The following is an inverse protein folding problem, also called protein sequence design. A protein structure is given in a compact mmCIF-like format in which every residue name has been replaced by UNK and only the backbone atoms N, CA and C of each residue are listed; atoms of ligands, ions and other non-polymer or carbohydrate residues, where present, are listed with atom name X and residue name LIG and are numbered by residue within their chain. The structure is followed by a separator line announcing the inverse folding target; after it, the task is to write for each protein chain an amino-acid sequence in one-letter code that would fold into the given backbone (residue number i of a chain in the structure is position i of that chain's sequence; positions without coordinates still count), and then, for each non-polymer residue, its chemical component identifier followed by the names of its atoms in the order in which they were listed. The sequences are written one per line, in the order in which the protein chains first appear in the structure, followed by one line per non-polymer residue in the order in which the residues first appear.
data_IF_886767244826
#
_entry.id   IF_886767244826
#
_cell.length_a   1.000
_cell.length_b   1.000
_cell.length_c   1.000
_cell.angle_alpha   90.00
_cell.angle_beta   90.00
_cell.angle_gamma   90.00
#
_symmetry.space_group_name_H-M   'P 1'
#
loop_
_entity.id
_entity.type
_entity.pdbx_description
1 polymer ?
#
# COMPACT_ATOMS: atom_id res chain seq x y z
N UNK A 1 2.09 -10.37 26.03
CA UNK A 1 2.40 -10.40 24.36
C UNK A 1 1.25 -11.11 23.40
N UNK A 2 0.84 -9.99 22.57
CA UNK A 2 -0.43 -10.79 21.86
C UNK A 2 -0.43 -11.99 21.53
N UNK A 3 -0.81 -13.19 21.39
CA UNK A 3 -0.42 -14.38 20.67
C UNK A 3 -0.23 -14.52 19.56
N UNK A 4 0.46 -14.77 18.63
CA UNK A 4 0.22 -14.77 17.26
C UNK A 4 -1.01 -15.77 16.57
N UNK A 5 -1.80 -15.06 15.86
CA UNK A 5 -3.62 -15.91 15.20
C UNK A 5 -2.88 -16.21 13.89
N UNK A 6 -4.44 -16.82 13.60
CA UNK A 6 -4.39 -16.81 11.65
C UNK A 6 -4.93 -14.86 11.27
N UNK A 7 -5.14 -14.64 12.07
CA UNK A 7 -5.49 -13.59 11.88
C UNK A 7 -4.33 -12.47 11.45
N UNK A 8 -3.21 -12.99 12.08
CA UNK A 8 -1.74 -12.28 11.63
C UNK A 8 -1.26 -13.13 10.16
N UNK A 9 -1.70 -13.81 9.89
CA UNK A 9 -1.05 -14.29 8.48
C UNK A 9 -0.83 -13.35 7.06
N UNK A 10 0.51 -13.26 7.00
CA UNK A 10 0.93 -11.88 5.96
C UNK A 10 1.34 -11.10 6.92
N UNK A 11 1.82 -10.80 8.16
CA UNK A 11 2.14 -10.07 9.26
C UNK A 11 3.71 -10.39 9.42
N UNK A 12 4.96 -9.24 9.43
CA UNK A 12 5.75 -9.62 9.63
C UNK A 12 6.61 -9.59 11.16
N UNK A 13 6.66 -10.98 11.64
CA UNK A 13 7.06 -11.81 13.29
C UNK A 13 8.37 -11.86 13.04
N UNK A 14 8.72 -11.63 14.69
CA UNK A 14 9.63 -12.20 15.26
C UNK A 14 9.47 -13.07 16.38
N UNK A 15 10.10 -13.85 16.22
CA UNK A 15 9.72 -15.63 16.79
C UNK A 15 11.22 -15.86 17.69
N UNK A 16 10.91 -16.39 19.01
CA UNK A 16 11.88 -16.90 20.19
C UNK A 16 11.27 -18.18 19.72
N UNK A 17 12.25 -19.53 19.79
CA UNK A 17 12.15 -20.95 19.69
C UNK A 17 13.10 -21.58 20.27
N UNK A 18 12.78 -23.19 20.84
CA UNK A 18 13.22 -23.85 21.22
C UNK A 18 13.72 -24.58 19.54
N UNK A 19 14.98 -25.37 19.73
CA UNK A 19 16.10 -25.89 18.46
C UNK A 19 15.56 -27.85 19.05
N UNK A 20 15.86 -28.47 18.09
CA UNK A 20 15.96 -29.68 18.66
C UNK A 20 16.66 -29.81 19.96
N UNK A 21 17.89 -29.34 19.64
CA UNK A 21 19.08 -29.48 20.40
C UNK A 21 18.86 -29.09 21.65
N UNK A 22 17.66 -28.21 21.93
CA UNK A 22 17.19 -27.60 23.29
C UNK A 22 18.03 -26.25 23.42
N UNK A 23 18.48 -25.71 22.09
CA UNK A 23 18.90 -24.49 22.21
C UNK A 23 18.16 -23.35 22.11
N UNK A 24 17.91 -22.02 22.04
CA UNK A 24 17.50 -21.21 21.93
C UNK A 24 17.59 -20.33 20.66
N UNK A 25 16.63 -20.19 19.19
CA UNK A 25 16.87 -19.47 18.11
C UNK A 25 15.98 -18.19 17.68
N UNK A 26 16.24 -17.67 17.10
CA UNK A 26 15.26 -16.26 17.03
C UNK A 26 15.27 -16.36 15.37
N UNK A 27 14.04 -16.09 14.75
CA UNK A 27 13.64 -15.78 13.61
C UNK A 27 12.66 -14.72 13.35
N UNK A 28 13.26 -14.29 12.24
CA UNK A 28 12.27 -12.66 11.70
C UNK A 28 11.93 -13.43 10.16
N UNK A 29 10.55 -13.22 10.14
CA UNK A 29 10.16 -13.64 8.84
C UNK A 29 8.72 -12.77 8.20
N UNK A 30 8.11 -13.35 7.57
CA UNK A 30 6.54 -12.90 6.76
C UNK A 30 5.85 -14.55 7.52
N UNK A 31 5.40 -14.00 8.42
CA UNK A 31 3.80 -15.20 9.02
C UNK A 31 3.20 -15.93 7.37
N UNK A 32 3.16 -17.42 7.04
CA UNK A 32 2.71 -17.65 5.85
C UNK A 32 1.39 -18.34 6.64
N UNK A 33 1.48 -19.03 7.45
CA UNK A 33 0.40 -19.79 7.98
C UNK A 33 0.69 -20.41 9.36
N UNK A 34 -0.60 -20.70 10.32
CA UNK A 34 -0.38 -20.58 11.50
C UNK A 34 -2.01 -21.24 11.76
N UNK A 35 -1.59 -23.04 12.00
CA UNK A 35 -2.93 -24.05 12.65
C UNK A 35 -2.57 -23.99 14.37
N UNK A 36 -3.58 -25.22 14.58
CA UNK A 36 -3.38 -25.68 16.36
C UNK A 36 -1.62 -26.74 16.20
N UNK A 37 -0.90 -26.93 15.40
CA UNK A 37 0.38 -27.35 15.93
C UNK A 37 1.25 -27.19 15.54
N UNK A 38 0.93 -25.79 14.49
CA UNK A 38 2.54 -25.26 13.48
C UNK A 38 2.51 -23.80 13.05
N UNK A 39 3.37 -23.15 13.24
CA UNK A 39 3.44 -21.89 12.44
C UNK A 39 4.56 -22.09 11.46
N UNK A 40 4.27 -21.55 10.24
CA UNK A 40 4.88 -21.01 8.83
C UNK A 40 5.30 -19.82 8.49
N UNK A 41 6.55 -19.89 8.58
CA UNK A 41 7.38 -18.47 8.00
C UNK A 41 7.74 -18.42 6.57
N UNK A 42 8.35 -17.38 6.24
CA UNK A 42 9.77 -16.93 5.00
C UNK A 42 10.10 -16.26 5.43
N UNK A 43 11.52 -16.30 5.83
CA UNK A 43 12.64 -15.30 6.02
C UNK A 43 13.27 -14.74 5.02
N UNK A 44 13.69 -13.74 5.08
CA UNK A 44 13.98 -12.34 3.74
C UNK A 44 15.11 -13.54 2.98
N UNK A 45 15.64 -14.41 3.07
CA UNK A 45 16.22 -15.12 1.77
C UNK A 45 15.53 -16.00 1.44
N UNK A 46 14.35 -16.00 1.34
CA UNK A 46 13.34 -16.69 1.14
C UNK A 46 13.29 -18.13 1.71
N UNK A 47 13.83 -18.64 2.16
CA UNK A 47 13.83 -19.74 3.13
C UNK A 47 12.47 -19.87 4.03
N UNK A 48 11.87 -21.14 3.83
CA UNK A 48 10.63 -21.38 4.24
C UNK A 48 10.82 -22.16 5.52
N UNK A 49 10.72 -21.59 6.68
CA UNK A 49 10.71 -22.52 8.49
C UNK A 49 9.33 -22.64 9.03
N UNK A 50 8.82 -24.11 9.23
CA UNK A 50 7.70 -24.27 9.79
C UNK A 50 8.02 -25.11 11.50
N UNK A 51 7.98 -24.73 12.45
CA UNK A 51 7.90 -24.36 14.08
C UNK A 51 6.48 -25.21 14.48
N UNK A 52 6.31 -26.19 15.22
CA UNK A 52 5.85 -26.69 16.02
C UNK A 52 5.38 -25.53 16.97
N UNK A 53 4.04 -25.70 17.23
CA UNK A 53 3.70 -24.69 18.00
C UNK A 53 4.52 -24.39 19.62
N UNK A 54 4.24 -25.67 19.85
CA UNK A 54 5.18 -26.03 21.16
C UNK A 54 6.37 -25.62 21.76
N UNK A 55 7.09 -25.22 20.61
CA UNK A 55 8.75 -24.63 20.44
C UNK A 55 8.68 -23.33 20.42
N UNK A 56 7.63 -22.90 20.25
CA UNK A 56 7.45 -21.59 19.82
C UNK A 56 6.90 -20.91 21.49
N UNK A 57 8.42 -20.07 21.92
CA UNK A 57 8.16 -19.34 23.88
C UNK A 57 7.81 -18.38 23.59
N UNK A 58 8.33 -17.37 22.52
CA UNK A 58 7.21 -16.02 22.32
C UNK A 58 7.70 -15.46 20.47
N UNK A 59 6.52 -14.97 20.49
CA UNK A 59 5.93 -14.52 19.11
C UNK A 59 5.61 -13.32 19.25
N UNK A 60 6.29 -12.03 17.91
CA UNK A 60 5.28 -10.84 18.04
C UNK A 60 5.31 -10.08 16.79
N UNK A 61 4.30 -9.13 16.22
CA UNK A 61 4.53 -8.51 15.17
C UNK A 61 5.78 -7.60 14.92
N UNK A 62 6.51 -6.88 14.26
CA UNK A 62 7.27 -6.84 13.93
C UNK A 62 7.16 -5.54 13.26
N UNK A 63 7.67 -3.99 13.47
CA UNK A 63 7.37 -2.65 12.40
C UNK A 63 8.27 -3.42 11.59
N UNK A 64 7.33 -2.50 10.19
CA UNK A 64 8.57 -2.81 8.99
C UNK A 64 9.79 -2.69 8.90
N UNK A 65 10.95 -2.77 8.26
CA UNK A 65 12.03 -2.26 8.29
C UNK A 65 12.17 -1.26 7.37
N UNK A 66 13.52 -0.69 7.31
CA UNK A 66 13.28 0.53 5.96
C UNK A 66 13.48 -0.33 4.37
N UNK A 67 14.24 -1.41 4.67
CA UNK A 67 13.75 -2.16 3.67
C UNK A 67 13.19 -2.81 3.13
N UNK A 68 11.74 -3.46 3.83
CA UNK A 68 10.20 -3.41 3.84
C UNK A 68 9.85 -2.08 3.49
N UNK A 69 10.04 -0.66 3.72
CA UNK A 69 9.33 0.24 3.49
C UNK A 69 9.74 0.64 2.06
N UNK A 70 11.07 0.70 1.50
CA UNK A 70 11.63 0.78 0.65
C UNK A 70 11.20 -0.05 -0.78
N UNK A 71 10.69 -1.29 -0.14
CA UNK A 71 10.47 -2.31 -1.25
C UNK A 71 8.91 -2.29 -1.24
N UNK A 72 8.01 -1.67 -0.59
CA UNK A 72 6.65 -0.98 -0.58
C UNK A 72 6.57 0.08 -1.37
N UNK A 73 7.52 1.30 -1.29
CA UNK A 73 7.30 2.33 -2.01
C UNK A 73 7.73 1.71 -3.47
N UNK A 74 8.29 1.05 -3.99
CA UNK A 74 8.94 0.49 -4.81
C UNK A 74 7.54 -0.08 -6.06
N UNK A 75 7.17 -0.84 -4.79
CA UNK A 75 6.15 -2.01 -5.96
C UNK A 75 4.94 -1.05 -5.40
N UNK A 76 4.49 -0.11 -4.68
CA UNK A 76 3.33 1.06 -5.16
C UNK A 76 3.11 1.80 -6.29
N UNK A 77 4.95 2.31 -6.57
CA UNK A 77 5.05 2.55 -8.15
C UNK A 77 4.65 1.86 -9.24
N UNK A 78 4.61 0.40 -9.01
CA UNK A 78 4.42 -0.09 -9.89
C UNK A 78 2.79 -0.81 -10.03
N UNK A 79 2.27 -0.40 -9.34
CA UNK A 79 0.17 -0.59 -8.67
C UNK A 79 -0.05 0.85 -9.60
N UNK A 80 1.03 1.89 -9.82
CA UNK A 80 0.27 3.00 -10.47
C UNK A 80 1.32 3.85 -11.03
N UNK A 81 1.22 2.41 -12.35
CA UNK A 81 2.67 2.93 -13.47
C UNK A 81 2.75 4.26 -14.20
N UNK A 82 4.05 4.65 -14.38
CA UNK A 82 3.84 6.12 -15.79
C UNK A 82 4.15 6.01 -17.07
N UNK A 83 3.64 6.77 -18.11
CA UNK A 83 4.11 6.13 -19.69
C UNK A 83 5.42 6.50 -19.50
N UNK A 84 6.55 7.43 -18.59
CA UNK A 84 7.43 7.38 -18.99
C UNK A 84 7.89 7.59 -17.66
N UNK A 85 9.24 6.59 -17.67
CA UNK A 85 9.97 6.11 -16.29
C UNK A 85 11.79 6.33 -17.19
N UNK A 86 12.22 6.96 -15.82
CA UNK A 86 13.93 6.73 -15.99
C UNK A 86 14.64 6.36 -14.67
N UNK A 87 15.79 6.00 -14.53
CA UNK A 87 16.65 5.73 -12.98
C UNK A 87 17.00 6.82 -13.36
N UNK A 88 17.85 7.42 -11.83
CA UNK A 88 18.61 8.37 -11.49
C UNK A 88 19.79 7.40 -10.65
N UNK A 89 20.21 6.60 -10.69
CA UNK A 89 20.49 5.73 -9.48
C UNK A 89 19.37 4.56 -8.78
N UNK A 90 18.89 5.07 -7.51
CA UNK A 90 17.86 4.83 -7.27
C UNK A 90 16.53 5.72 -6.95
N UNK A 91 16.72 6.54 -7.81
CA UNK A 91 15.64 7.39 -7.76
C UNK A 91 14.66 7.40 -9.38
N UNK A 92 14.06 7.10 -8.84
CA UNK A 92 12.54 6.78 -9.72
C UNK A 92 11.68 7.73 -10.32
N UNK A 93 12.47 8.61 -11.38
CA UNK A 93 11.48 9.71 -12.03
C UNK A 93 10.18 8.93 -12.90
N UNK A 94 9.10 9.82 -12.83
CA UNK A 94 8.16 9.45 -13.43
C UNK A 94 7.09 10.00 -14.21
N UNK A 95 6.55 10.51 -15.36
CA UNK A 95 5.73 11.00 -15.97
C UNK A 95 4.96 10.43 -16.69
N UNK A 96 3.12 10.55 -16.18
CA UNK A 96 2.04 9.70 -16.57
C UNK A 96 1.60 10.17 -17.01
N UNK A 97 1.18 11.74 -17.44
CA UNK A 97 0.55 12.53 -18.09
C UNK A 97 -0.43 12.50 -17.62
N UNK A 98 -1.48 12.37 -16.57
CA UNK A 98 -2.88 12.05 -16.62
C UNK A 98 -3.23 12.37 -14.95
N UNK A 99 -2.62 13.37 -14.51
CA UNK A 99 -2.50 14.26 -13.14
C UNK A 99 -2.88 13.87 -11.75
N UNK A 100 -1.99 12.56 -12.03
CA UNK A 100 -1.95 11.41 -10.68
C UNK A 100 -0.32 12.33 -10.13
N UNK A 101 -0.70 12.61 -9.03
CA UNK A 101 0.96 12.27 -7.94
C UNK A 101 1.95 10.99 -7.87
N UNK A 102 0.60 10.49 -7.86
CA UNK A 102 1.40 8.44 -7.49
C UNK A 102 1.99 8.12 -8.74
N UNK A 103 1.51 8.62 -10.27
CA UNK A 103 2.24 8.39 -11.62
C UNK A 103 3.31 9.41 -11.81
N UNK A 104 3.25 10.47 -11.34
CA UNK A 104 3.63 11.70 -11.46
C UNK A 104 5.41 12.27 -10.94
N UNK A 105 5.25 11.51 -9.79
CA UNK A 105 6.36 12.49 -8.71
C UNK A 105 7.51 11.40 -8.51
N UNK A 106 8.75 12.02 -8.93
CA UNK A 106 9.79 11.09 -8.60
C UNK A 106 9.63 10.38 -7.08
N UNK A 107 10.11 9.03 -6.94
CA UNK A 107 10.38 8.19 -5.73
C UNK A 107 11.87 8.15 -5.44
N UNK A 108 12.25 9.09 -4.50
CA UNK A 108 13.54 8.85 -3.92
C UNK A 108 13.82 7.37 -2.83
N UNK A 109 14.19 6.32 -3.56
CA UNK A 109 14.14 5.41 -2.96
C UNK A 109 15.20 4.39 -2.60
N UNK A 110 16.39 5.31 -2.59
CA UNK A 110 17.85 4.39 -2.27
C UNK A 110 18.82 6.22 -2.49
N UNK A 111 20.08 5.74 -2.79
CA UNK A 111 21.39 6.60 -3.03
C UNK A 111 21.14 7.03 -4.83
N UNK A 112 21.19 8.02 -5.38
CA UNK A 112 21.54 8.56 -7.10
C UNK A 112 22.40 7.74 -7.24
N UNK A 113 22.89 8.33 -8.72
CA UNK A 113 23.95 7.47 -9.37
C UNK A 113 25.51 8.68 -9.29
N UNK A 114 24.73 10.24 -8.65
CA UNK A 114 25.58 11.41 -8.50
C UNK A 114 25.42 12.01 -7.15
N UNK A 115 25.97 12.87 -7.32
CA UNK A 115 25.63 13.62 -5.84
C UNK A 115 24.18 14.30 -5.56
N UNK A 116 23.22 14.24 -4.98
CA UNK A 116 22.23 14.57 -3.98
C UNK A 116 21.71 15.68 -4.52
N UNK A 117 22.35 16.65 -4.72
CA UNK A 117 22.22 18.30 -5.57
C UNK A 117 21.85 18.34 -7.16
N UNK A 118 23.08 17.73 -7.60
CA UNK A 118 23.09 17.40 -8.85
C UNK A 118 21.95 16.15 -9.25
N UNK A 119 21.72 15.43 -8.42
CA UNK A 119 20.40 14.21 -8.88
C UNK A 119 19.19 15.08 -9.19
N UNK A 120 19.05 16.24 -8.16
CA UNK A 120 18.02 16.98 -7.98
C UNK A 120 17.98 18.01 -9.28
N UNK A 121 18.98 18.69 -9.85
CA UNK A 121 19.04 19.57 -11.12
C UNK A 121 18.61 18.29 -11.99
N UNK A 122 19.31 17.18 -11.91
CA UNK A 122 18.59 16.36 -13.38
C UNK A 122 17.84 15.90 -13.26
N UNK A 123 17.27 15.58 -12.45
CA UNK A 123 15.53 15.24 -12.29
C UNK A 123 14.58 16.36 -12.63
N UNK A 124 15.27 17.61 -12.32
CA UNK A 124 14.36 18.72 -12.78
C UNK A 124 14.29 19.40 -13.97
N UNK A 125 15.62 19.02 -14.53
CA UNK A 125 15.60 18.94 -16.19
C UNK A 125 14.83 18.04 -16.99
N UNK A 126 14.83 16.59 -16.71
CA UNK A 126 13.87 15.54 -16.80
C UNK A 126 12.65 15.73 -16.99
N UNK A 127 12.00 16.66 -15.93
CA UNK A 127 10.91 17.07 -16.38
C UNK A 127 10.34 18.46 -17.22
N UNK A 128 11.47 19.29 -16.99
CA UNK A 128 11.46 20.52 -17.75
C UNK A 128 11.51 20.29 -18.98
N UNK A 129 11.74 19.26 -19.70
CA UNK A 129 12.12 18.84 -21.01
C UNK A 129 10.58 17.86 -21.53
N UNK A 130 9.78 17.12 -20.47
CA UNK A 130 8.78 16.91 -20.87
C UNK A 130 7.10 17.98 -20.60
N UNK A 131 7.80 18.84 -20.19
CA UNK A 131 6.61 20.38 -19.60
C UNK A 131 5.82 19.92 -18.65
N UNK A 132 6.36 19.23 -17.47
CA UNK A 132 5.61 18.19 -16.58
C UNK A 132 5.91 19.35 -14.42
N UNK A 133 5.41 19.27 -13.92
CA UNK A 133 5.70 20.09 -13.01
C UNK A 133 6.66 19.45 -12.27
N UNK A 134 7.76 19.56 -11.60
CA UNK A 134 8.97 18.10 -11.23
C UNK A 134 7.75 18.43 -9.62
N UNK A 135 7.98 17.03 -9.32
CA UNK A 135 7.07 16.32 -7.81
C UNK A 135 8.26 15.37 -7.43
N UNK A 136 7.95 15.36 -6.26
CA UNK A 136 8.52 13.91 -5.33
C UNK A 136 8.30 13.64 -4.34
N UNK A 137 8.44 11.97 -3.92
CA UNK A 137 7.73 11.64 -3.25
C UNK A 137 8.96 10.65 -2.14
N UNK A 138 9.20 11.06 -1.25
CA UNK A 138 10.06 10.43 -0.16
C UNK A 138 9.32 9.69 0.98
N UNK A 139 9.44 8.85 1.41
CA UNK A 139 9.29 7.97 2.71
C UNK A 139 10.20 9.35 4.23
N UNK A 140 9.03 10.13 4.90
CA UNK A 140 9.10 11.13 5.72
C UNK A 140 10.25 10.64 6.47
N UNK A 141 11.31 11.55 7.08
CA UNK A 141 12.82 12.00 8.44
C UNK A 141 13.53 11.23 7.21
N UNK A 142 13.46 10.88 5.83
CA UNK A 142 14.75 10.92 4.93
C UNK A 142 15.67 11.47 4.12
N UNK A 143 17.18 11.05 4.41
CA UNK A 143 18.10 11.84 4.49
C UNK A 143 18.04 12.81 3.37
N UNK A 144 17.74 13.04 2.34
CA UNK A 144 17.10 13.85 1.45
C UNK A 144 16.50 14.76 1.39
N UNK A 145 15.77 14.83 2.35
CA UNK A 145 14.80 16.28 2.66
C UNK A 145 15.58 17.29 2.72
N UNK A 146 16.28 17.32 3.97
CA UNK A 146 17.14 19.07 4.20
C UNK A 146 17.62 19.21 2.79
N UNK A 147 18.80 18.34 1.85
CA UNK A 147 18.77 18.76 0.71
C UNK A 147 18.15 19.16 -0.36
N UNK A 148 16.81 18.51 -0.87
CA UNK A 148 15.45 19.08 -1.56
C UNK A 148 15.30 20.48 -0.86
N UNK A 149 15.05 20.44 0.68
CA UNK A 149 14.66 21.82 1.04
C UNK A 149 15.66 23.21 0.98
N UNK A 150 16.74 22.79 1.01
CA UNK A 150 17.88 23.77 0.46
C UNK A 150 18.09 24.07 -0.95
N UNK A 151 17.44 22.91 -1.98
CA UNK A 151 17.18 23.34 -2.99
C UNK A 151 16.07 23.91 -3.61
N UNK A 152 15.22 24.13 -2.64
CA UNK A 152 13.69 25.06 -3.06
C UNK A 152 12.51 24.30 -2.67
N UNK A 153 13.03 22.64 -2.80
CA UNK A 153 11.71 22.13 -2.37
C UNK A 153 10.88 22.22 -1.27
N UNK A 154 9.81 22.22 -1.42
CA UNK A 154 8.17 22.50 0.22
C UNK A 154 7.56 20.98 0.10
N UNK A 155 7.47 20.36 1.11
CA UNK A 155 6.97 19.62 1.34
C UNK A 155 5.53 20.92 1.01
N UNK A 156 4.36 19.75 0.69
CA UNK A 156 3.07 20.26 -0.10
C UNK A 156 1.52 19.20 0.78
N UNK A 157 2.37 18.04 0.87
CA UNK A 157 0.92 17.50 1.23
C UNK A 157 1.75 16.10 1.87
N UNK A 158 1.11 15.20 2.72
CA UNK A 158 1.58 14.26 3.88
C UNK A 158 0.61 13.19 3.65
N UNK A 159 0.83 12.12 3.35
CA UNK A 159 -0.16 10.78 3.36
C UNK A 159 0.57 9.65 4.60
N UNK A 160 0.19 8.97 4.74
CA UNK A 160 0.17 8.13 5.69
C UNK A 160 0.25 6.17 4.71
N UNK A 161 0.62 5.83 4.89
CA UNK A 161 0.32 4.36 4.41
C UNK A 161 0.56 3.53 5.17
N UNK A 162 -1.02 2.65 5.20
CA UNK A 162 -1.49 1.75 5.91
C UNK A 162 -1.18 0.51 5.44
N UNK A 163 -1.19 -0.31 6.29
CA UNK A 163 -1.10 -2.30 6.01
C UNK A 163 -1.94 -2.85 6.81
N UNK A 164 -2.00 -4.18 6.51
CA UNK A 164 -2.63 -5.50 7.06
C UNK A 164 -2.54 -7.01 6.54
N UNK A 165 -2.49 -7.76 6.95
CA UNK A 165 -3.28 -9.08 7.02
C UNK A 165 -3.99 -8.86 5.97
N UNK A 166 -4.71 -8.89 4.85
CA UNK A 166 -6.58 -9.21 4.27
C UNK A 166 -7.29 -10.45 5.18
N UNK A 167 -6.10 -11.50 6.00
CA UNK A 167 -7.15 -12.04 6.97
C UNK A 167 -7.60 -11.49 8.09
N UNK A 168 -6.79 -10.50 8.74
CA UNK A 168 -7.18 -9.41 9.95
C UNK A 168 -8.03 -8.22 9.59
N UNK A 169 -8.20 -8.26 8.14
CA UNK A 169 -9.21 -7.23 7.78
C UNK A 169 -10.60 -7.85 7.57
N UNK A 170 -10.55 -9.00 7.00
CA UNK A 170 -12.11 -9.71 6.35
C UNK A 170 -12.68 -10.04 7.56
N UNK A 171 -11.55 -11.05 8.89
CA UNK A 171 -12.03 -10.92 10.10
C UNK A 171 -12.93 -9.71 11.05
N UNK A 172 -12.28 -8.35 10.86
CA UNK A 172 -12.62 -7.14 11.38
C UNK A 172 -14.39 -7.17 11.02
N UNK A 173 -13.96 -7.31 9.42
CA UNK A 173 -15.41 -6.90 9.01
C UNK A 173 -16.88 -7.87 9.41
N UNK A 174 -16.30 -9.16 9.27
CA UNK A 174 -17.16 -10.13 9.74
C UNK A 174 -17.47 -10.17 11.15
N UNK A 175 -16.57 -9.73 11.65
CA UNK A 175 -17.28 -9.52 13.25
C UNK A 175 -18.60 -8.25 13.54
N UNK A 176 -18.09 -7.52 12.62
CA UNK A 176 -18.48 -5.71 12.52
C UNK A 176 -19.95 -6.08 11.74
N UNK A 177 -20.37 -7.03 10.88
CA UNK A 177 -21.33 -6.80 9.98
C UNK A 177 -20.75 -5.77 8.57
N UNK A 178 -20.96 -6.56 7.96
CA UNK A 178 -20.94 -5.62 6.43
C UNK A 178 -22.63 -5.55 6.10
N UNK A 179 -23.06 -4.33 5.55
CA UNK A 179 -24.14 -4.25 5.09
C UNK A 179 -24.73 -5.41 3.71
N UNK A 180 -25.51 -6.33 3.76
CA UNK A 180 -25.91 -7.22 2.61
C UNK A 180 -26.44 -6.42 1.14
N UNK A 181 -25.69 -6.05 0.88
CA UNK A 181 -25.52 -5.45 -0.68
C UNK A 181 -24.46 -6.14 -1.42
N UNK A 182 -25.37 -6.17 -3.49
CA UNK A 182 -24.08 -6.59 -3.96
C UNK A 182 -23.28 -5.51 -4.37
N UNK A 183 -22.05 -5.92 -4.39
CA UNK A 183 -20.73 -5.54 -4.98
C UNK A 183 -20.36 -5.99 -6.49
N UNK A 184 -20.57 -5.20 -7.52
CA UNK A 184 -19.81 -5.91 -8.72
C UNK A 184 -18.14 -5.68 -8.52
N UNK A 185 -17.33 -6.50 -9.11
CA UNK A 185 -16.14 -5.90 -9.03
C UNK A 185 -15.87 -6.67 -10.70
N UNK A 186 -15.51 -5.63 -11.35
CA UNK A 186 -14.93 -5.53 -12.68
C UNK A 186 -13.38 -5.53 -13.00
N UNK A 187 -13.21 -5.96 -14.48
CA UNK A 187 -11.45 -5.32 -14.67
C UNK A 187 -11.51 -3.89 -15.26
N UNK A 188 -12.55 -3.29 -15.52
CA UNK A 188 -12.50 -1.80 -16.09
C UNK A 188 -13.48 -1.12 -15.36
N UNK A 189 -13.21 0.10 -15.43
CA UNK A 189 -14.32 0.71 -14.36
C UNK A 189 -15.62 1.24 -15.39
N UNK A 190 -16.92 1.45 -15.25
CA UNK A 190 -18.21 1.53 -16.02
C UNK A 190 -17.94 2.67 -16.01
N UNK A 191 -18.65 3.36 -17.27
CA UNK A 191 -19.01 4.79 -17.39
C UNK A 191 -19.81 5.99 -15.88
N UNK A 192 -20.67 4.59 -14.90
CA UNK A 192 -21.19 5.31 -13.60
C UNK A 192 -19.81 5.07 -12.64
N UNK A 193 -19.13 4.43 -12.90
CA UNK A 193 -17.74 4.47 -12.04
C UNK A 193 -17.11 5.58 -12.14
N UNK A 194 -16.67 5.74 -13.38
CA UNK A 194 -16.26 7.38 -13.94
C UNK A 194 -16.75 8.50 -13.43
N UNK A 195 -18.10 8.31 -13.32
CA UNK A 195 -18.91 9.89 -13.46
C UNK A 195 -18.98 10.00 -12.01
N UNK A 196 -18.49 9.21 -11.01
CA UNK A 196 -18.54 9.39 -9.51
C UNK A 196 -17.06 10.00 -9.22
N UNK A 197 -15.90 9.20 -9.58
CA UNK A 197 -14.80 9.64 -9.37
C UNK A 197 -14.73 11.08 -10.05
N UNK A 198 -14.53 10.91 -11.12
CA UNK A 198 -14.34 12.53 -12.15
C UNK A 198 -12.91 12.94 -11.77
N UNK A 199 -12.18 12.39 -11.40
CA UNK A 199 -10.66 13.07 -11.05
C UNK A 199 -9.36 12.50 -12.14
N UNK A 200 -9.50 11.23 -12.70
CA UNK A 200 -8.21 10.41 -13.39
C UNK A 200 -8.66 10.12 -14.68
N UNK A 201 -8.27 9.53 -15.75
CA UNK A 201 -8.64 9.35 -16.92
C UNK A 201 -8.69 7.11 -16.53
N UNK A 202 -9.42 6.58 -17.52
CA UNK A 202 -9.36 5.68 -17.45
C UNK A 202 -7.96 4.92 -17.75
N UNK A 203 -7.33 5.75 -18.78
CA UNK A 203 -5.90 5.37 -18.88
C UNK A 203 -4.87 4.61 -17.58
N UNK A 204 -4.68 6.05 -17.02
CA UNK A 204 -4.18 5.78 -15.61
C UNK A 204 -4.95 5.20 -14.33
N UNK A 205 -6.14 4.59 -14.20
CA UNK A 205 -6.72 3.97 -13.55
C UNK A 205 -6.51 2.49 -13.81
N UNK A 206 -6.37 2.06 -14.94
CA UNK A 206 -6.62 0.98 -15.52
C UNK A 206 -5.39 0.58 -15.59
N UNK A 207 -4.02 1.17 -15.83
CA UNK A 207 -2.71 0.73 -15.86
C UNK A 207 -1.92 -0.16 -15.51
N UNK A 208 -2.15 -1.17 -14.20
CA UNK A 208 -1.73 -1.76 -13.85
C UNK A 208 -2.53 -3.43 -14.41
N UNK A 209 -1.67 -4.02 -14.60
CA UNK A 209 -1.79 -5.38 -14.77
C UNK A 209 -3.02 -5.78 -14.58
N UNK A 210 -3.22 -6.58 -13.15
CA UNK A 210 -3.56 -7.22 -12.74
C UNK A 210 -4.83 -5.48 -11.31
N UNK A 211 -5.74 -4.97 -12.29
CA UNK A 211 -6.77 -3.85 -11.50
C UNK A 211 -8.53 -4.47 -11.24
N UNK A 212 -8.77 -3.84 -10.90
CA UNK A 212 -10.13 -4.41 -10.32
C UNK A 212 -10.94 -2.90 -9.76
N UNK A 213 -12.58 -2.94 -9.93
CA UNK A 213 -12.63 -2.06 -10.15
C UNK A 213 -14.35 -2.01 -9.10
N UNK A 214 -14.69 -2.06 -8.37
CA UNK A 214 -15.84 -2.33 -7.40
C UNK A 214 -16.52 -1.77 -7.08
N UNK A 215 -18.09 -1.65 -7.73
CA UNK A 215 -18.76 -0.59 -7.32
C UNK A 215 -20.00 -1.23 -6.52
N UNK A 216 -20.84 -0.24 -6.20
CA UNK A 216 -22.77 -0.73 -5.17
C UNK A 216 -23.47 0.50 -5.87
N UNK A 217 -24.36 -0.19 -6.24
CA UNK A 217 -25.68 0.27 -7.06
C UNK A 217 -25.61 0.31 -7.89
N UNK A 218 -26.83 0.17 -8.64
CA UNK A 218 -27.57 -0.33 -10.23
C UNK A 218 -27.74 1.00 -11.02
N UNK A 219 -28.36 1.68 -11.50
CA UNK A 219 -28.72 2.90 -11.76
C UNK A 219 -28.02 4.22 -11.58
N UNK A 220 -27.95 4.35 -9.97
CA UNK A 220 -26.91 5.05 -9.74
C UNK A 220 -26.11 4.22 -8.53
N UNK A 221 -24.73 4.90 -8.99
CA UNK A 221 -23.39 4.22 -8.43
C UNK A 221 -23.45 5.04 -6.67
N UNK A 222 -23.62 3.97 -5.77
CA UNK A 222 -23.61 4.74 -4.36
C UNK A 222 -22.04 5.11 -4.18
N UNK A 223 -21.25 3.79 -4.28
CA UNK A 223 -20.02 4.14 -3.98
C UNK A 223 -18.78 2.87 -4.73
N UNK A 224 -17.72 3.55 -4.81
CA UNK A 224 -16.90 2.46 -5.83
C UNK A 224 -15.46 2.49 -5.49
N UNK A 225 -14.69 1.45 -5.24
CA UNK A 225 -13.27 1.00 -4.98
C UNK A 225 -12.10 0.45 -6.29
N UNK A 226 -11.30 1.17 -6.13
CA UNK A 226 -10.36 0.01 -7.10
C UNK A 226 -9.27 -0.49 -6.12
N UNK A 227 -8.77 -2.12 -6.85
CA UNK A 227 -8.08 -2.75 -5.89
C UNK A 227 -7.01 -3.17 -7.23
N UNK A 228 -5.87 -3.01 -6.27
CA UNK A 228 -4.65 -3.95 -7.93
C UNK A 228 -3.81 -4.44 -6.75
N UNK A 229 -3.16 -5.26 -7.52
CA UNK A 229 -2.36 -6.97 -7.13
C UNK A 229 -1.01 -6.87 -7.61
N UNK A 230 -0.22 -7.15 -7.28
CA UNK A 230 1.25 -7.71 -7.46
C UNK A 230 1.79 -8.74 -6.21
N UNK A 231 1.92 -9.78 -6.62
CA UNK A 231 2.92 -10.78 -5.77
C UNK A 231 1.37 -11.17 -4.72
N UNK A 232 2.00 -10.91 -3.64
CA UNK A 232 1.61 -10.99 -2.19
C UNK A 232 0.93 -10.16 -1.71
N UNK A 233 0.68 -8.83 -2.01
CA UNK A 233 0.75 -7.46 -1.94
C UNK A 233 -1.45 -7.29 -3.02
N UNK A 234 -1.44 -6.71 -2.39
CA UNK A 234 -2.78 -5.84 -2.73
C UNK A 234 -3.03 -4.33 -2.50
N UNK A 235 -3.14 -3.32 -2.94
CA UNK A 235 -3.70 -2.02 -2.82
C UNK A 235 -5.00 -1.74 -3.02
N UNK A 236 -5.54 -0.85 -2.05
CA UNK A 236 -6.73 -0.36 -2.09
C UNK A 236 -6.64 1.04 -2.12
N UNK A 237 -7.21 1.64 -3.43
CA UNK A 237 -7.21 2.80 -3.67
C UNK A 237 -8.66 3.30 -4.17
N UNK A 238 -9.19 4.46 -4.04
CA UNK A 238 -10.03 5.61 -5.03
C UNK A 238 -11.62 4.53 -3.96
N UNK A 239 -11.16 4.30 -2.80
CA UNK A 239 -12.56 4.11 -1.71
C UNK A 239 -13.32 5.34 -1.42
N UNK A 240 -14.42 5.51 -2.47
CA UNK A 240 -15.44 6.50 -2.34
C UNK A 240 -17.03 6.17 -2.23
N UNK A 241 -17.78 6.95 -1.40
CA UNK A 241 -19.07 6.91 -1.03
C UNK A 241 -19.99 8.06 -1.65
N UNK A 242 -20.96 7.71 -2.43
CA UNK A 242 -21.57 9.14 -2.45
C UNK A 242 -22.06 9.66 -1.17
N UNK A 243 -21.78 11.10 -0.96
CA UNK A 243 -22.61 11.79 0.52
C UNK A 243 -23.82 11.05 0.76
N UNK A 244 -24.77 11.12 0.24
CA UNK A 244 -26.03 11.28 0.87
C UNK A 244 -26.10 9.22 0.97
N UNK A 245 -25.43 8.96 0.55
CA UNK A 245 -24.83 7.14 0.92
C UNK A 245 -24.04 6.56 2.04
N UNK A 246 -23.26 7.83 2.65
CA UNK A 246 -22.68 7.23 3.60
C UNK A 246 -23.06 7.12 4.68
N UNK A 247 -22.03 6.53 5.50
CA UNK A 247 -22.53 6.30 7.13
C UNK A 247 -23.76 4.91 7.21
N UNK A 248 -23.47 3.93 5.58
CA UNK A 248 -24.39 2.74 5.50
C UNK A 248 -23.23 1.49 5.35
N UNK A 249 -22.30 2.21 5.87
CA UNK A 249 -21.49 0.73 6.08
C UNK A 249 -20.76 0.08 4.19
N UNK A 250 -21.49 0.70 3.20
CA UNK A 250 -20.78 0.76 1.95
C UNK A 250 -19.61 0.32 1.65
N UNK A 251 -18.59 1.40 2.29
CA UNK A 251 -16.57 1.30 2.37
C UNK A 251 -16.40 0.07 2.82
N UNK A 252 -16.90 -0.59 3.66
CA UNK A 252 -17.04 -2.14 4.52
C UNK A 252 -17.06 -2.64 3.08
N UNK A 253 -18.30 -3.21 2.71
CA UNK A 253 -18.74 -3.93 1.89
C UNK A 253 -17.26 -4.16 0.36
N UNK A 254 -17.43 -2.62 0.18
CA UNK A 254 -16.39 -2.25 -1.22
C UNK A 254 -14.99 -2.98 -0.59
N UNK A 255 -14.53 -2.88 0.43
CA UNK A 255 -13.11 -3.40 1.12
C UNK A 255 -12.93 -4.72 0.81
N UNK A 256 -14.27 -5.56 1.60
CA UNK A 256 -14.40 -6.99 1.79
C UNK A 256 -14.47 -7.86 0.93
N UNK A 257 -15.08 -7.52 -0.77
CA UNK A 257 -15.11 -8.08 -2.00
C UNK A 257 -13.84 -7.35 -2.92
N UNK A 258 -13.12 -6.12 -2.72
CA UNK A 258 -11.72 -6.21 -3.07
C UNK A 258 -10.81 -6.74 -2.46
N UNK A 259 -11.19 -7.26 -1.30
CA UNK A 259 -9.94 -8.50 -0.50
C UNK A 259 -10.33 -9.75 -0.97
N UNK A 260 -11.42 -9.91 -1.34
CA UNK A 260 -11.45 -11.70 -1.51
C UNK A 260 -11.40 -11.38 -3.17
N UNK A 261 -11.57 -10.26 -3.79
CA UNK A 261 -10.83 -11.09 -5.13
C UNK A 261 -9.87 -10.59 -5.20
N UNK A 262 -8.69 -10.04 -3.97
CA UNK A 262 -7.57 -9.86 -4.34
C UNK A 262 -6.88 -11.25 -3.98
N UNK A 263 -7.56 -11.74 -2.64
CA UNK A 263 -6.74 -12.71 -2.42
C UNK A 263 -7.02 -14.42 -3.06
N UNK A 264 -8.29 -14.60 -4.03
CA UNK A 264 -8.27 -15.19 -5.48
C UNK A 264 -6.94 -15.43 -6.24
N UNK A 265 -6.35 -14.12 -6.34
CA UNK A 265 -5.10 -13.84 -7.10
C UNK A 265 -3.74 -13.56 -6.19
N UNK A 266 -4.07 -14.19 -5.28
CA UNK A 266 -2.69 -15.16 -4.42
C UNK A 266 -2.06 -13.89 -3.24
N UNK A 267 -2.69 -12.04 -3.00
CA UNK A 267 -2.28 -11.51 -2.31
C UNK A 267 -3.04 -11.61 -0.86
N UNK A 268 -1.88 -11.93 0.63
CA UNK A 268 -2.44 -12.12 1.78
C UNK A 268 -1.77 -10.78 2.57
N UNK A 269 -1.44 -9.38 1.97
CA UNK A 269 -1.23 -7.94 2.69
C UNK A 269 -2.16 -6.67 2.00
N UNK A 270 -2.60 -6.49 2.09
CA UNK A 270 -3.25 -5.05 2.08
C UNK A 270 -2.28 -3.82 2.22
N UNK A 271 -2.10 -2.76 1.29
CA UNK A 271 -1.90 -1.44 1.71
C UNK A 271 -2.63 -0.51 0.87
N UNK A 272 -2.87 0.47 1.86
CA UNK A 272 -3.74 1.80 1.26
C UNK A 272 -2.73 3.23 1.81
N UNK A 273 -2.92 4.30 0.32
CA UNK A 273 -2.58 5.63 1.33
C UNK A 273 -3.59 6.10 2.00
N UNK A 274 -3.32 7.14 2.49
CA UNK A 274 -4.83 8.03 2.70
C UNK A 274 -4.12 9.63 3.09
N UNK A 275 -4.59 10.21 2.82
CA UNK A 275 -4.13 12.11 3.24
C UNK A 275 -3.99 12.12 4.86
N UNK A 276 -3.15 12.92 5.73
CA UNK A 276 -3.65 12.91 7.10
C UNK A 276 -4.40 13.79 7.70
N UNK A 277 -5.02 14.06 6.80
CA UNK A 277 -6.34 15.16 7.01
C UNK A 277 -7.56 14.07 6.92
N UNK A 278 -7.74 13.26 5.99
CA UNK A 278 -8.85 12.08 6.11
C UNK A 278 -8.92 11.43 6.70
N UNK A 279 -9.46 12.47 7.94
CA UNK A 279 -9.72 11.49 9.55
C UNK A 279 -10.89 10.82 9.54
N UNK A 280 -11.94 11.34 8.57
CA UNK A 280 -12.67 9.91 8.96
C UNK A 280 -12.81 8.55 8.11
N UNK A 281 -11.66 8.85 6.70
CA UNK A 281 -11.11 7.41 6.20
C UNK A 281 -9.84 7.14 7.00
N UNK A 282 -9.49 7.47 8.28
CA UNK A 282 -8.50 6.76 8.82
C UNK A 282 -8.97 6.28 10.23
N UNK A 283 -10.21 6.26 10.57
CA UNK A 283 -11.02 6.10 11.85
C UNK A 283 -11.26 4.70 10.88
N UNK A 284 -11.89 4.77 10.19
CA UNK A 284 -12.33 3.73 9.27
C UNK A 284 -11.44 2.51 9.09
N UNK A 285 -9.98 2.80 8.24
CA UNK A 285 -9.02 1.88 8.66
C UNK A 285 -8.39 1.49 10.05
N UNK A 286 -8.62 2.40 11.28
CA UNK A 286 -7.60 2.17 12.01
C UNK A 286 -8.89 0.97 12.49
N UNK A 287 -10.47 0.88 12.90
CA UNK A 287 -11.29 0.63 12.90
C UNK A 287 -11.35 -1.53 12.36
N UNK A 288 -10.92 -1.14 11.16
CA UNK A 288 -10.58 -2.49 10.35
C UNK A 288 -9.24 -3.28 10.64
N UNK A 289 -8.54 -2.59 11.43
CA UNK A 289 -7.16 -3.41 11.74
C UNK A 289 -5.94 -2.72 11.12
N UNK A 290 -5.86 -1.66 10.32
CA UNK A 290 -4.78 -1.57 9.28
C UNK A 290 -4.21 -0.65 10.47
N UNK A 291 -2.90 -1.05 10.30
CA UNK A 291 -1.58 -0.46 11.18
C UNK A 291 -0.41 0.74 10.20
N UNK A 292 -0.20 1.73 10.75
CA UNK A 292 1.18 2.08 10.60
C UNK A 292 2.22 1.52 9.55
N UNK A 293 2.50 1.79 7.96
CA UNK A 293 3.32 1.17 7.48
C UNK A 293 4.70 2.02 7.94
N UNK A 294 4.19 3.09 7.21
CA UNK A 294 4.93 4.46 7.01
C UNK A 294 4.47 5.56 6.67
N UNK A 295 5.10 6.86 7.10
CA UNK A 295 4.57 8.08 6.00
C UNK A 295 5.33 8.36 5.41
N UNK A 296 4.89 9.23 4.14
CA UNK A 296 5.39 9.41 3.02
C UNK A 296 4.91 11.14 3.02
N UNK A 297 5.62 12.00 2.63
CA UNK A 297 5.77 13.55 2.04
C UNK A 297 5.84 13.56 0.48
N UNK A 298 4.93 14.59 0.02
CA UNK A 298 4.89 14.73 -1.61
C UNK A 298 5.50 16.24 -0.99
N UNK A 299 6.12 16.45 -1.98
CA UNK A 299 7.32 17.84 -2.29
C UNK A 299 7.06 18.21 -4.00
N UNK A 300 6.61 19.67 -3.81
CA UNK A 300 6.98 20.23 -5.18
C UNK A 300 7.81 21.18 -5.11
N UNK A 301 8.42 21.51 -6.31
CA UNK A 301 9.76 22.70 -6.55
C UNK A 301 8.56 24.06 -6.41
N UNK A 302 8.82 25.14 -5.85
CA UNK A 302 8.13 26.48 -5.84
C UNK A 302 9.06 27.03 -6.93
N UNK A 303 8.66 27.78 -7.65
CA UNK A 303 9.01 28.38 -8.82
C UNK A 303 9.30 29.97 -7.76
#
# INVERSE_FOLDING_TARGET
MDPIRPENVGARVSLRYRRDDGGLADVVGELLAVDVDHLRLVRSDGRVETLPLERVLAARSVAPSRRDVLALEELAGRLWPAAEEEWLGRWWLRAGGGGSWRAEAARLLGEPDREPTAALAALTAWYRERQVAPRLRMVAGYRFEPVAAAAGWRRVEESLVLFAPIARIRSAIARRGAPAVAVSVEASPSERWLALYRRLPTAVLSAPSVVAFASIGDAEVLAIGRGAVEGAWAELAVIEVAEHARRRGLARALIDALLEWAQERGARRVYLEVGVDNVAARRLYEMLGFDLHHEVGWWALLG
#
